data_IF_670914561728
#
_entry.id   IF_670914561728
#
_cell.length_a   1.000
_cell.length_b   1.000
_cell.length_c   1.000
_cell.angle_alpha   90.00
_cell.angle_beta   90.00
_cell.angle_gamma   90.00
#
_symmetry.space_group_name_H-M   'P 1'
#
loop_
_entity.id
_entity.type
_entity.pdbx_description
1 polymer ?
#
# COMPACT_ATOMS: atom_id res chain seq x y z
N UNK A 1 9.02 29.69 26.84
CA UNK A 1 7.72 28.66 27.10
C UNK A 1 9.20 27.25 26.93
N UNK A 2 8.60 26.42 28.33
CA UNK A 2 8.90 25.20 28.54
C UNK A 2 9.27 24.02 27.64
N UNK A 3 10.20 22.94 27.75
CA UNK A 3 10.07 22.16 26.68
C UNK A 3 8.74 21.31 26.15
N UNK A 4 7.89 21.02 27.65
CA UNK A 4 6.60 20.43 27.80
C UNK A 4 5.84 21.25 26.64
N UNK A 5 5.62 22.67 27.02
CA UNK A 5 4.82 23.43 26.24
C UNK A 5 4.95 23.03 24.67
N UNK A 6 6.24 22.91 24.36
CA UNK A 6 6.55 23.10 22.77
C UNK A 6 6.21 21.55 22.45
N UNK A 7 6.32 20.47 23.58
CA UNK A 7 5.99 19.26 22.74
C UNK A 7 4.22 19.04 22.53
N UNK A 8 3.67 19.50 23.67
CA UNK A 8 2.18 19.85 23.78
C UNK A 8 1.21 20.64 22.25
N UNK A 9 2.37 21.50 21.72
CA UNK A 9 1.82 22.27 20.63
C UNK A 9 2.57 21.41 19.29
N UNK A 10 3.17 20.54 19.66
CA UNK A 10 3.36 19.42 18.47
C UNK A 10 2.49 18.49 18.60
N UNK A 11 2.06 17.87 19.30
CA UNK A 11 0.99 17.05 19.67
C UNK A 11 -0.40 17.06 19.61
N UNK A 12 -0.77 18.38 19.73
CA UNK A 12 -2.61 19.37 19.56
C UNK A 12 -2.00 19.43 17.83
N UNK A 13 -0.94 20.09 17.07
CA UNK A 13 -0.78 20.46 15.78
C UNK A 13 -0.49 19.54 14.73
N UNK A 14 -0.40 18.12 15.47
CA UNK A 14 -0.28 16.46 14.41
C UNK A 14 -0.84 16.56 13.48
N UNK A 15 -0.61 16.58 12.18
CA UNK A 15 -1.29 16.57 10.81
C UNK A 15 -2.19 14.73 11.21
N UNK A 16 -2.86 14.62 10.61
CA UNK A 16 -4.20 13.46 11.03
C UNK A 16 -3.77 12.85 12.74
N UNK A 17 -3.01 13.58 13.62
CA UNK A 17 -2.98 12.98 14.82
C UNK A 17 -1.55 12.02 15.41
N UNK A 18 -0.93 12.11 13.99
CA UNK A 18 0.25 11.32 13.58
C UNK A 18 1.49 12.25 14.12
N UNK A 19 1.80 11.40 15.42
CA UNK A 19 3.72 12.03 15.83
C UNK A 19 4.13 11.29 15.65
N UNK A 20 5.88 11.40 15.28
CA UNK A 20 7.02 10.80 15.10
C UNK A 20 8.09 10.93 16.10
N UNK A 21 8.80 10.75 16.69
CA UNK A 21 10.37 10.61 17.34
C UNK A 21 11.61 11.61 16.11
N UNK A 22 10.78 11.71 14.81
CA UNK A 22 11.88 12.49 14.11
C UNK A 22 11.09 14.11 14.00
N UNK A 23 9.81 13.99 14.48
CA UNK A 23 9.82 15.30 14.09
C UNK A 23 9.70 16.16 15.62
N UNK A 24 9.95 15.41 16.85
CA UNK A 24 10.53 15.89 18.12
C UNK A 24 12.06 16.66 17.93
N UNK A 25 12.77 15.65 17.16
CA UNK A 25 14.50 15.23 17.41
C UNK A 25 14.38 16.96 16.37
N UNK A 26 13.85 17.14 15.61
CA UNK A 26 13.63 18.12 14.46
C UNK A 26 13.78 19.61 15.21
N UNK A 27 13.07 19.65 16.33
CA UNK A 27 12.14 21.08 16.89
C UNK A 27 13.42 20.57 17.80
N UNK A 28 14.71 20.04 18.07
CA UNK A 28 15.65 20.09 19.44
C UNK A 28 14.97 19.18 20.68
N UNK A 29 13.53 18.56 20.72
CA UNK A 29 13.19 17.41 22.05
C UNK A 29 13.24 16.23 22.16
N UNK A 30 13.76 15.78 22.79
CA UNK A 30 13.75 14.11 23.10
C UNK A 30 12.81 13.46 23.36
N UNK A 31 12.28 12.42 22.44
CA UNK A 31 11.43 11.36 21.99
C UNK A 31 10.73 11.00 23.90
N UNK A 32 11.73 11.61 25.23
CA UNK A 32 11.02 10.85 26.37
C UNK A 32 9.69 11.72 26.58
N UNK A 33 9.84 13.01 26.59
CA UNK A 33 8.46 13.38 26.57
C UNK A 33 7.45 13.19 25.85
N UNK A 34 7.23 12.29 25.00
CA UNK A 34 6.26 11.58 24.43
C UNK A 34 5.72 10.48 26.01
N UNK A 35 6.27 10.15 26.49
CA UNK A 35 6.08 8.96 27.43
C UNK A 35 4.79 9.52 28.25
N UNK A 36 4.69 10.79 28.50
CA UNK A 36 4.07 11.37 29.69
C UNK A 36 2.70 11.39 28.86
N UNK A 37 2.57 11.43 27.48
CA UNK A 37 1.46 11.66 26.71
C UNK A 37 1.05 10.06 26.39
N UNK A 38 2.06 9.22 26.22
CA UNK A 38 1.08 7.76 26.40
C UNK A 38 0.63 7.07 27.99
N UNK A 39 1.21 7.60 28.78
CA UNK A 39 0.68 7.61 30.38
C UNK A 39 -0.46 7.83 30.21
N UNK A 40 -0.94 9.06 30.07
CA UNK A 40 -1.88 10.05 30.52
C UNK A 40 -3.06 9.42 29.28
N UNK A 41 -2.71 8.45 28.11
CA UNK A 41 -4.02 7.96 27.76
C UNK A 41 -4.25 8.98 26.26
N UNK A 42 -3.51 9.88 25.92
CA UNK A 42 -3.69 11.00 24.96
C UNK A 42 -2.83 10.56 23.52
N UNK A 43 -1.67 9.85 23.77
CA UNK A 43 -1.13 9.43 22.83
C UNK A 43 -1.62 7.56 23.17
N UNK A 44 -1.85 6.91 21.56
CA UNK A 44 -1.09 5.55 21.60
C UNK A 44 0.43 5.21 20.85
N UNK A 45 1.36 4.13 20.85
CA UNK A 45 2.42 3.67 20.48
C UNK A 45 2.37 2.75 19.31
N UNK A 46 2.25 3.48 18.02
CA UNK A 46 1.64 2.43 16.95
C UNK A 46 2.64 1.48 16.49
N UNK A 47 4.24 2.28 16.80
CA UNK A 47 5.60 1.37 16.19
C UNK A 47 6.41 1.96 16.84
N UNK A 48 7.98 1.55 16.41
CA UNK A 48 8.98 2.36 16.89
C UNK A 48 8.96 4.12 16.41
N UNK A 49 9.15 4.69 17.01
CA UNK A 49 9.32 6.24 17.43
C UNK A 49 8.06 6.74 16.21
N UNK A 50 6.51 6.31 16.10
CA UNK A 50 5.57 6.53 15.96
C UNK A 50 4.54 6.39 16.94
N UNK A 51 3.86 7.47 17.04
CA UNK A 51 2.47 7.49 18.01
C UNK A 51 1.67 8.15 17.32
N UNK A 52 0.30 7.86 17.90
CA UNK A 52 -1.36 8.73 17.38
C UNK A 52 -1.70 8.69 18.69
N UNK A 53 -2.61 9.83 18.35
CA UNK A 53 -3.19 10.52 18.95
C UNK A 53 -4.46 9.66 19.43
N UNK A 54 -5.30 9.39 20.74
CA UNK A 54 -6.16 8.30 20.82
C UNK A 54 -7.86 8.69 20.16
N UNK A 55 -7.54 9.97 20.04
CA UNK A 55 -8.90 10.64 19.44
C UNK A 55 -8.87 11.03 17.54
N UNK A 56 -7.71 10.31 17.56
CA UNK A 56 -7.36 10.78 15.82
C UNK A 56 -8.02 9.31 14.99
N UNK A 57 -8.55 9.28 13.72
CA UNK A 57 -8.98 8.65 12.81
C UNK A 57 -7.93 7.57 12.82
N UNK A 58 -8.59 6.46 12.78
CA UNK A 58 -6.90 5.54 12.29
C UNK A 58 -7.29 5.60 10.87
N UNK A 59 -6.16 5.69 10.20
CA UNK A 59 -5.94 5.34 9.04
C UNK A 59 -4.92 4.43 8.78
N UNK A 60 -5.26 3.06 8.35
CA UNK A 60 -4.32 1.81 9.05
C UNK A 60 -3.41 1.32 7.92
N UNK A 61 -3.67 2.12 6.70
CA UNK A 61 -2.92 2.30 5.40
C UNK A 61 -1.55 3.12 5.48
N UNK A 62 -1.60 3.74 5.94
CA UNK A 62 -0.45 5.25 6.22
C UNK A 62 0.01 4.79 7.52
N UNK A 63 -0.63 4.54 8.22
CA UNK A 63 0.22 3.97 9.52
C UNK A 63 0.99 2.94 9.28
N UNK A 64 0.71 1.66 8.87
CA UNK A 64 1.17 0.47 8.34
C UNK A 64 2.43 0.87 7.73
N UNK A 65 2.22 1.60 6.23
CA UNK A 65 3.09 1.87 5.66
C UNK A 65 4.56 2.88 6.40
N UNK A 66 4.19 3.83 7.12
CA UNK A 66 5.12 4.77 7.85
C UNK A 66 5.53 3.83 8.59
N UNK A 67 5.24 2.85 9.96
CA UNK A 67 5.95 1.03 10.54
C UNK A 67 6.59 0.98 9.55
N UNK A 68 6.30 0.27 8.36
CA UNK A 68 7.19 -0.17 7.20
C UNK A 68 7.54 0.24 5.74
N UNK A 69 8.31 1.51 5.92
CA UNK A 69 8.45 2.52 5.07
C UNK A 69 9.32 1.67 3.66
N UNK A 70 9.48 0.63 3.46
CA UNK A 70 10.31 -0.14 2.47
C UNK A 70 8.93 -1.15 2.03
N UNK A 71 7.90 -1.00 2.77
CA UNK A 71 6.53 -1.70 2.18
C UNK A 71 5.72 -0.88 1.29
N UNK A 72 5.42 -1.57 0.03
CA UNK A 72 4.73 -1.40 -1.22
C UNK A 72 3.65 -2.18 -1.06
N UNK A 73 2.35 -1.59 -0.93
CA UNK A 73 0.71 -2.10 -1.07
C UNK A 73 1.01 -2.43 -2.83
N UNK A 74 0.23 -4.34 -2.51
CA UNK A 74 0.87 -5.11 -3.71
C UNK A 74 -0.50 -6.01 -3.88
N UNK A 75 -0.72 -6.34 -5.04
CA UNK A 75 -1.46 -7.65 -5.15
C UNK A 75 -3.23 -7.23 -5.03
N UNK A 76 -3.65 -7.93 -4.19
CA UNK A 76 -5.04 -7.98 -3.99
C UNK A 76 -5.53 -6.13 -3.47
N UNK A 77 -4.64 -5.74 -2.03
CA UNK A 77 -4.85 -4.61 -1.83
C UNK A 77 -4.21 -3.67 -2.76
N UNK A 78 -3.47 -3.87 -3.92
CA UNK A 78 -3.30 -2.70 -4.49
C UNK A 78 -4.61 -2.68 -5.70
N UNK A 79 -5.25 -3.40 -5.56
CA UNK A 79 -5.97 -3.56 -6.74
C UNK A 79 -7.65 -3.03 -5.23
N UNK A 80 -7.53 -3.13 -4.48
CA UNK A 80 -8.74 -2.68 -4.14
C UNK A 80 -8.49 -0.75 -4.06
N UNK A 81 -7.20 -0.44 -3.66
CA UNK A 81 -6.72 0.56 -3.90
C UNK A 81 -7.01 1.54 -4.57
N UNK A 82 -6.39 0.81 -5.95
CA UNK A 82 -7.12 1.43 -6.92
C UNK A 82 -8.28 1.18 -7.35
N UNK A 83 -9.13 1.05 -7.16
CA UNK A 83 -10.62 0.45 -7.22
C UNK A 83 -10.83 -0.44 -8.36
N UNK A 84 -10.01 -1.19 -8.88
CA UNK A 84 -10.10 -2.54 -9.08
C UNK A 84 -11.29 -3.32 -8.67
N UNK A 85 -10.95 -3.65 -7.25
CA UNK A 85 -11.80 -4.97 -6.37
C UNK A 85 -12.52 -3.65 -5.40
N UNK A 86 -13.95 -4.49 -5.74
CA UNK A 86 -14.87 -3.93 -4.59
C UNK A 86 -14.12 -4.48 -3.02
N UNK A 87 -13.82 -5.64 -3.36
CA UNK A 87 -13.81 -6.81 -1.91
C UNK A 87 -12.89 -6.22 -1.35
N UNK A 88 -12.83 -5.55 0.10
CA UNK A 88 -11.83 -5.44 0.80
C UNK A 88 -11.36 -6.46 1.17
N UNK A 89 -9.48 -6.35 1.24
CA UNK A 89 -8.88 -7.49 1.28
C UNK A 89 -8.66 -7.52 3.45
N UNK A 90 -8.89 -8.75 3.51
CA UNK A 90 -9.11 -9.64 4.65
C UNK A 90 -7.60 -8.91 5.35
N UNK A 91 -6.38 -9.17 4.53
CA UNK A 91 -5.56 -9.02 5.18
C UNK A 91 -4.37 -8.47 4.16
N UNK A 92 -4.25 -7.17 4.28
CA UNK A 92 -3.32 -6.20 3.71
C UNK A 92 -1.77 -7.25 3.13
N UNK A 93 -1.29 -6.94 1.82
CA UNK A 93 -0.38 -7.76 0.84
C UNK A 93 0.57 -6.25 0.94
N UNK A 94 1.96 -6.37 1.18
CA UNK A 94 2.11 -5.73 0.81
C UNK A 94 4.04 -6.19 0.29
N UNK A 95 4.87 -5.89 -0.65
CA UNK A 95 6.03 -6.05 -1.22
C UNK A 95 7.23 -5.43 -0.86
N UNK A 96 7.97 -6.31 -0.32
CA UNK A 96 9.30 -6.16 -0.04
C UNK A 96 10.56 -6.22 -0.61
N UNK A 97 11.99 -5.46 -0.67
CA UNK A 97 13.06 -5.88 -1.51
C UNK A 97 13.89 -7.38 -0.25
N UNK A 98 13.93 -7.80 -1.28
CA UNK A 98 14.98 -9.38 -0.50
C UNK A 98 15.80 -8.93 0.38
N UNK A 99 15.92 -9.55 1.14
CA UNK A 99 17.03 -9.47 2.26
C UNK A 99 16.29 -8.13 3.29
N UNK A 100 15.06 -7.22 3.12
CA UNK A 100 14.49 -6.85 3.89
C UNK A 100 14.01 -7.55 5.10
N UNK A 101 14.68 -7.10 6.06
CA UNK A 101 13.95 -8.03 7.50
C UNK A 101 13.61 -7.54 8.67
N UNK A 102 12.22 -7.48 9.12
CA UNK A 102 11.40 -6.46 10.33
C UNK A 102 11.15 -8.14 11.27
N UNK A 103 11.64 -8.35 12.18
CA UNK A 103 11.33 -9.51 12.87
C UNK A 103 9.68 -9.24 13.24
N UNK A 104 9.14 -8.01 13.66
CA UNK A 104 7.86 -7.05 14.20
C UNK A 104 7.04 -7.94 12.69
N UNK A 105 7.58 -7.83 11.44
CA UNK A 105 6.33 -7.90 10.07
C UNK A 105 5.99 -9.12 10.38
N UNK A 106 6.42 -10.56 11.56
CA UNK A 106 5.55 -11.69 11.71
C UNK A 106 4.31 -11.82 12.57
N UNK A 107 4.37 -10.39 13.24
CA UNK A 107 3.18 -10.58 14.14
C UNK A 107 2.45 -9.72 13.58
N UNK A 108 2.36 -9.16 12.61
CA UNK A 108 1.05 -8.21 12.02
C UNK A 108 0.60 -9.30 11.08
N UNK A 109 -0.56 -9.05 11.18
CA UNK A 109 -1.36 -9.04 10.33
C UNK A 109 -1.70 -9.08 8.78
N UNK A 110 -0.54 -9.02 8.18
CA UNK A 110 0.24 -8.79 6.98
C UNK A 110 0.64 -10.08 5.71
N UNK A 111 0.38 -9.70 4.67
CA UNK A 111 0.51 -11.12 3.51
C UNK A 111 1.68 -10.33 2.78
N UNK A 112 3.24 -10.73 3.39
CA UNK A 112 4.50 -10.51 3.17
C UNK A 112 4.91 -10.88 1.47
N UNK A 113 5.03 -10.13 0.68
CA UNK A 113 6.01 -10.33 -0.86
C UNK A 113 7.20 -9.89 -0.65
N UNK A 114 8.18 -10.58 -1.01
CA UNK A 114 9.65 -10.03 -1.28
C UNK A 114 9.70 -10.50 -2.99
N UNK A 115 10.42 -9.28 -3.07
CA UNK A 115 11.12 -10.10 -4.90
C UNK A 115 12.54 -8.95 -4.78
N UNK A 116 13.49 -9.21 -5.84
CA UNK A 116 14.48 -8.89 -5.82
C UNK A 116 14.45 -7.43 -6.09
N UNK A 117 15.92 -6.64 -5.77
CA UNK A 117 16.12 -4.95 -6.19
C UNK A 117 15.34 -4.86 -7.28
N UNK A 118 15.94 -5.29 -8.30
CA UNK A 118 15.23 -5.20 -10.03
C UNK A 118 14.19 -4.98 -10.07
N UNK A 119 13.30 -5.88 -9.33
CA UNK A 119 11.83 -5.66 -9.22
C UNK A 119 11.12 -5.08 -8.15
N UNK A 120 11.92 -4.25 -7.50
CA UNK A 120 11.12 -3.58 -6.56
C UNK A 120 10.75 -2.20 -6.91
N UNK A 121 11.34 -1.47 -8.00
CA UNK A 121 11.72 0.25 -8.08
C UNK A 121 10.43 0.49 -9.06
N UNK A 122 10.17 -0.48 -9.72
CA UNK A 122 9.17 -0.14 -11.12
C UNK A 122 8.14 0.19 -10.90
N UNK A 123 7.06 0.58 -11.06
CA UNK A 123 5.52 0.81 -11.14
C UNK A 123 5.04 1.47 -9.66
N UNK A 124 5.91 1.95 -8.79
CA UNK A 124 5.68 2.89 -7.57
C UNK A 124 5.49 3.91 -8.23
N UNK A 125 3.68 4.24 -7.79
CA UNK A 125 2.98 4.94 -7.56
C UNK A 125 2.34 5.54 -5.75
N UNK A 126 2.47 6.91 -5.57
CA UNK A 126 1.90 7.34 -4.92
C UNK A 126 0.30 8.03 -5.00
N UNK A 127 -0.68 7.79 -3.88
CA UNK A 127 -1.98 7.51 -3.82
C UNK A 127 -2.15 8.26 -2.72
N UNK A 128 -3.64 8.62 -2.77
CA UNK A 128 -4.46 8.77 -1.30
C UNK A 128 -5.23 7.94 -1.06
N UNK A 129 -4.41 7.40 0.40
CA UNK A 129 -5.53 6.52 1.32
C UNK A 129 -6.90 6.96 0.96
N UNK A 130 -8.21 5.90 1.23
CA UNK A 130 -9.22 6.07 2.15
C UNK A 130 -9.47 7.03 3.12
N UNK A 131 -8.29 7.54 4.04
CA UNK A 131 -8.36 8.72 5.08
C UNK A 131 -7.86 9.61 4.20
N UNK A 132 -7.09 9.83 3.06
CA UNK A 132 -6.67 11.20 2.40
C UNK A 132 -5.33 11.48 3.05
N UNK A 133 -4.33 10.10 2.85
CA UNK A 133 -3.19 10.22 3.60
C UNK A 133 -2.08 9.70 2.24
N UNK A 134 -0.95 10.19 2.25
CA UNK A 134 -0.25 9.62 0.68
C UNK A 134 0.48 8.52 1.40
N UNK A 135 0.20 7.41 0.65
CA UNK A 135 0.80 6.13 0.24
C UNK A 135 1.36 5.68 -0.56
N UNK A 136 2.23 4.77 -0.72
CA UNK A 136 2.75 4.28 -1.94
C UNK A 136 2.32 2.82 -2.10
N UNK A 137 1.54 2.60 -3.20
CA UNK A 137 1.33 1.38 -4.14
C UNK A 137 1.94 1.02 -5.37
N UNK A 138 1.87 -0.30 -5.88
CA UNK A 138 2.26 -0.42 -7.22
C UNK A 138 1.52 0.15 -8.18
N UNK A 139 1.59 0.37 -9.44
CA UNK A 139 0.40 0.65 -10.21
C UNK A 139 -0.41 -0.73 -10.55
N UNK A 140 -1.29 0.07 -11.50
CA UNK A 140 -2.40 -0.84 -11.96
C UNK A 140 -1.19 -2.05 -12.67
N UNK A 141 -0.77 -2.00 -13.87
CA UNK A 141 -0.08 -2.27 -14.87
C UNK A 141 0.96 -3.44 -14.20
N UNK A 142 1.74 -3.12 -13.12
CA UNK A 142 2.41 -3.70 -12.39
C UNK A 142 1.21 -4.68 -11.45
N UNK A 143 0.40 -4.23 -10.99
CA UNK A 143 -0.16 -4.89 -9.87
C UNK A 143 -1.38 -6.40 -10.38
N UNK A 144 -1.37 -6.39 -11.85
CA UNK A 144 -1.82 -7.29 -12.81
C UNK A 144 -1.04 -7.98 -13.08
N UNK A 145 0.40 -7.73 -13.33
CA UNK A 145 1.63 -8.90 -13.36
C UNK A 145 1.65 -9.36 -12.01
N UNK A 146 1.58 -8.75 -11.02
CA UNK A 146 1.87 -9.51 -9.98
C UNK A 146 1.17 -10.57 -9.16
N UNK A 147 -0.37 -10.64 -9.76
CA UNK A 147 -1.59 -11.41 -9.34
C UNK A 147 -1.32 -12.81 -10.00
N UNK A 148 -1.03 -12.24 -11.15
CA UNK A 148 -0.57 -13.33 -12.34
C UNK A 148 0.50 -14.26 -11.98
N UNK A 149 1.60 -13.75 -11.38
CA UNK A 149 2.94 -14.32 -11.27
C UNK A 149 3.12 -15.40 -10.35
N UNK A 150 1.99 -15.24 -9.18
CA UNK A 150 2.24 -16.60 -7.84
C UNK A 150 1.16 -17.24 -8.16
N UNK A 151 0.87 -18.18 -7.36
CA UNK A 151 -0.36 -18.57 -6.48
C UNK A 151 -0.95 -18.26 -5.02
N UNK A 152 -1.49 -17.13 -5.42
CA UNK A 152 -2.11 -16.56 -4.39
C UNK A 152 -2.81 -15.93 -4.25
N UNK A 153 -3.70 -15.03 -5.58
CA UNK A 153 -4.84 -14.36 -5.68
C UNK A 153 -5.96 -15.19 -6.11
N UNK A 154 -7.30 -15.04 -5.82
CA UNK A 154 -8.15 -16.18 -6.28
C UNK A 154 -8.48 -15.68 -8.01
N UNK A 155 -8.75 -16.61 -8.22
CA UNK A 155 -8.88 -16.84 -9.80
C UNK A 155 -9.97 -15.72 -10.18
N UNK A 156 -11.10 -15.67 -9.46
CA UNK A 156 -12.25 -14.33 -9.72
C UNK A 156 -12.18 -12.94 -9.71
N UNK A 157 -10.93 -12.66 -8.95
CA UNK A 157 -10.55 -11.22 -7.90
C UNK A 157 -9.70 -11.33 -9.57
N UNK A 158 -8.98 -12.08 -10.28
CA UNK A 158 -7.60 -11.90 -11.24
C UNK A 158 -8.50 -11.95 -12.74
N UNK A 159 -9.81 -12.94 -12.93
CA UNK A 159 -10.83 -12.31 -13.91
C UNK A 159 -11.31 -11.29 -14.04
N UNK A 160 -11.59 -10.82 -12.71
CA UNK A 160 -12.98 -9.72 -13.07
C UNK A 160 -11.58 -8.28 -13.11
N UNK A 161 -10.64 -8.59 -12.11
CA UNK A 161 -9.45 -7.19 -12.52
C UNK A 161 -8.87 -6.97 -14.16
N UNK A 162 -8.92 -8.25 -14.67
CA UNK A 162 -8.30 -8.54 -15.90
C UNK A 162 -9.78 -7.68 -16.88
N UNK A 163 -10.64 -8.48 -16.71
CA UNK A 163 -11.95 -7.92 -17.63
C UNK A 163 -12.23 -6.11 -17.38
N UNK A 164 -12.19 -5.84 -16.34
CA UNK A 164 -12.30 -4.31 -15.59
C UNK A 164 -11.07 -3.71 -16.51
N UNK A 165 -9.53 -3.97 -16.64
CA UNK A 165 -8.60 -3.48 -17.25
C UNK A 165 -8.89 -3.45 -18.77
N UNK A 166 -9.30 -4.68 -19.39
CA UNK A 166 -9.34 -4.43 -21.03
C UNK A 166 -10.79 -3.68 -21.29
N UNK A 167 -11.65 -3.49 -20.76
CA UNK A 167 -12.70 -2.41 -20.70
C UNK A 167 -12.41 -0.81 -20.37
N UNK A 168 -11.20 -0.74 -19.78
CA UNK A 168 -10.89 0.62 -19.24
C UNK A 168 -10.33 1.37 -20.59
N UNK A 169 -10.61 2.89 -20.62
CA UNK A 169 -10.13 3.80 -21.31
C UNK A 169 -8.48 3.75 -21.57
N UNK A 170 -8.11 4.28 -19.84
CA UNK A 170 -6.76 4.51 -19.75
C UNK A 170 -6.49 3.33 -19.58
N UNK A 171 -6.11 2.02 -19.86
CA UNK A 171 -5.15 0.93 -20.15
C UNK A 171 -3.98 1.30 -21.13
N UNK A 172 -2.93 0.94 -20.58
CA UNK A 172 -1.27 0.82 -20.97
C UNK A 172 -1.11 0.22 -21.15
N UNK A 173 -1.70 -0.85 -22.54
CA UNK A 173 -1.34 -2.33 -22.88
C UNK A 173 0.39 -1.99 -23.36
N UNK A 174 0.92 -1.46 -24.17
CA UNK A 174 2.56 -1.00 -23.76
C UNK A 174 2.92 -1.50 -22.23
N UNK A 175 2.72 -0.42 -21.71
CA UNK A 175 3.43 -0.80 -20.35
C UNK A 175 3.11 -1.93 -19.64
N UNK A 176 1.64 -2.48 -19.63
CA UNK A 176 1.55 -3.57 -19.21
C UNK A 176 2.20 -4.89 -19.65
N UNK A 177 2.44 -5.12 -21.39
CA UNK A 177 3.14 -6.04 -22.26
C UNK A 177 5.03 -5.87 -21.43
N UNK A 178 5.42 -4.57 -21.64
CA UNK A 178 6.95 -4.31 -20.64
C UNK A 178 6.93 -5.15 -19.49
N UNK A 179 6.01 -4.76 -18.68
CA UNK A 179 6.07 -5.07 -16.76
C UNK A 179 6.04 -6.67 -17.09
N UNK A 180 5.32 -7.00 -18.25
CA UNK A 180 4.77 -8.40 -17.94
C UNK A 180 6.05 -9.20 -19.05
N UNK A 181 6.56 -8.83 -19.26
CA UNK A 181 8.01 -9.35 -19.83
C UNK A 181 8.73 -9.30 -18.88
N UNK A 182 9.47 -8.10 -17.96
CA UNK A 182 9.96 -8.48 -17.62
C UNK A 182 9.81 -9.25 -16.08
N UNK A 183 8.85 -9.46 -15.40
CA UNK A 183 8.24 -10.04 -14.51
C UNK A 183 7.98 -11.72 -15.21
N UNK A 184 8.08 -12.11 -16.28
CA UNK A 184 8.28 -13.43 -16.97
C UNK A 184 6.74 -13.90 -16.86
N UNK A 185 5.75 -12.95 -17.31
CA UNK A 185 4.40 -13.34 -16.77
C UNK A 185 3.41 -13.20 -18.04
N UNK A 186 4.31 -12.82 -19.36
CA UNK A 186 3.39 -12.42 -20.56
C UNK A 186 2.67 -13.34 -21.33
N UNK A 187 2.77 -14.74 -21.51
CA UNK A 187 2.28 -15.65 -21.97
C UNK A 187 0.97 -15.77 -21.05
N UNK A 188 0.84 -15.71 -19.84
CA UNK A 188 -0.42 -15.51 -18.88
C UNK A 188 -1.39 -14.18 -19.05
N UNK A 189 -0.89 -12.89 -18.63
CA UNK A 189 -1.39 -11.85 -19.51
C UNK A 189 -2.29 -12.02 -20.68
N UNK A 190 -1.20 -12.11 -21.52
CA UNK A 190 -1.92 -12.26 -22.93
C UNK A 190 -3.39 -13.53 -23.03
N UNK A 191 -3.09 -14.43 -22.37
CA UNK A 191 -4.15 -15.46 -22.29
C UNK A 191 -5.29 -14.54 -21.83
N UNK A 192 -5.37 -14.19 -20.28
CA UNK A 192 -6.35 -12.87 -19.79
C UNK A 192 -7.08 -12.22 -20.51
N UNK A 193 -6.17 -11.58 -21.50
CA UNK A 193 -6.67 -10.65 -22.30
C UNK A 193 -7.53 -11.22 -23.46
N UNK A 194 -7.14 -12.26 -24.17
CA UNK A 194 -8.19 -12.86 -25.06
C UNK A 194 -9.40 -13.60 -24.39
N UNK A 195 -9.14 -13.99 -23.17
CA UNK A 195 -10.23 -14.76 -22.94
C UNK A 195 -11.48 -13.18 -22.26
N UNK A 196 -11.03 -12.08 -21.79
CA UNK A 196 -11.59 -10.64 -21.32
C UNK A 196 -12.31 -10.03 -22.70
N UNK A 197 -11.59 -10.02 -23.89
CA UNK A 197 -11.61 -9.10 -25.20
C UNK A 197 -13.47 -9.65 -25.29
N UNK A 198 -14.09 -8.89 -25.83
CA UNK A 198 -16.03 -9.21 -26.25
C UNK A 198 -15.44 -9.72 -27.57
N UNK A 199 -15.91 -10.91 -27.41
CA UNK A 199 -16.49 -11.75 -28.51
C UNK A 199 -16.94 -10.63 -29.74
N UNK A 200 -16.58 -10.94 -30.94
CA UNK A 200 -17.06 -10.19 -32.26
C UNK A 200 -18.53 -10.32 -32.30
N UNK A 201 -19.47 -10.97 -32.08
CA UNK A 201 -20.76 -11.29 -31.47
C UNK A 201 -21.50 -10.14 -30.95
N UNK A 202 -20.64 -9.87 -29.56
CA UNK A 202 -20.86 -8.78 -28.61
C UNK A 202 -21.23 -7.04 -29.05
N UNK A 203 -20.28 -6.80 -30.33
CA UNK A 203 -20.22 -5.63 -31.35
C UNK A 203 -21.14 -5.41 -31.78
N UNK A 204 -21.99 -6.32 -32.35
CA UNK A 204 -23.03 -6.26 -33.68
C UNK A 204 -24.01 -5.68 -32.63
N UNK A 205 -24.44 -6.14 -31.19
CA UNK A 205 -25.42 -5.60 -30.66
C UNK A 205 -25.93 -4.02 -29.75
N UNK A 206 -25.41 -3.15 -29.58
CA UNK A 206 -24.73 -2.07 -29.94
C UNK A 206 -25.36 -1.26 -30.91
#
# INVERSE_FOLDING_TARGET
MNNMGKVEKIVQSAPNGIITAAQLAKAGLHRGYLHNFVESGELYRFGRGLYVQSSAWEDDFYLLQRKYSRGIYSHDTALYLLGYSDRTPARYTMTFPKGYNALSLKQEDLIVKRVIPENYDFGIIEIQSPSGNPIRVYDLERTLCDILRGSGSDIQIVGAAMKRYAASKDKDIHKLMQYAERLRVKPKVLRCLLYTSPSPRDRQKS
#
